data_IF_398034679312
#
_entry.id   IF_398034679312
#
_cell.length_a   1.000
_cell.length_b   1.000
_cell.length_c   1.000
_cell.angle_alpha   90.00
_cell.angle_beta   90.00
_cell.angle_gamma   90.00
#
_symmetry.space_group_name_H-M   'P 1'
#
loop_
_entity.id
_entity.type
_entity.pdbx_description
1 polymer ?
#
# COMPACT_ATOMS: atom_id res chain seq x y z
N UNK A 1 -14.85 73.03 -18.69
CA UNK A 1 -15.64 72.65 -18.35
C UNK A 1 -16.61 71.65 -19.24
N UNK A 2 -17.00 70.69 -18.55
CA UNK A 2 -16.50 69.94 -17.76
C UNK A 2 -15.90 68.52 -17.76
N UNK A 3 -15.24 67.06 -17.16
CA UNK A 3 -15.81 66.80 -15.86
C UNK A 3 -16.59 65.36 -16.71
N UNK A 4 -15.59 64.30 -16.55
CA UNK A 4 -15.94 63.08 -16.86
C UNK A 4 -15.63 61.96 -16.40
N UNK A 5 -16.33 61.96 -15.05
CA UNK A 5 -15.62 60.44 -13.99
C UNK A 5 -14.78 59.27 -14.81
N UNK A 6 -14.08 59.52 -14.42
CA UNK A 6 -13.21 57.70 -14.65
C UNK A 6 -13.64 57.02 -13.00
N UNK A 7 -15.13 56.05 -13.80
CA UNK A 7 -15.34 55.04 -12.44
C UNK A 7 -14.16 54.30 -11.94
N UNK A 8 -13.61 54.74 -10.81
CA UNK A 8 -12.84 54.23 -9.58
C UNK A 8 -13.46 52.84 -9.33
N UNK A 9 -12.91 51.58 -9.95
CA UNK A 9 -13.26 50.53 -9.52
C UNK A 9 -12.73 50.05 -8.02
N UNK A 10 -13.46 49.79 -7.62
CA UNK A 10 -13.53 49.31 -5.84
C UNK A 10 -12.78 48.16 -5.85
N UNK A 11 -11.91 48.38 -5.31
CA UNK A 11 -9.91 47.52 -5.43
C UNK A 11 -11.01 46.44 -4.74
N UNK A 12 -12.00 45.57 -4.25
CA UNK A 12 -12.19 44.55 -4.28
C UNK A 12 -11.01 43.88 -3.12
N UNK A 13 -11.63 44.24 -1.76
CA UNK A 13 -10.87 43.41 -0.61
C UNK A 13 -10.26 41.85 -1.30
N UNK A 14 -9.27 41.89 -1.96
CA UNK A 14 -8.93 40.21 -1.75
C UNK A 14 -8.42 40.16 -0.65
N UNK A 15 -9.36 39.21 0.03
CA UNK A 15 -9.07 38.84 1.35
C UNK A 15 -8.16 37.79 0.94
N UNK A 16 -7.41 37.93 2.59
CA UNK A 16 -6.41 37.18 2.71
C UNK A 16 -5.53 35.92 2.65
N UNK A 17 -4.93 35.64 1.76
CA UNK A 17 -4.94 34.29 1.63
C UNK A 17 -4.95 33.06 2.93
N UNK A 18 -6.22 33.07 3.71
CA UNK A 18 -6.21 32.32 4.66
C UNK A 18 -5.38 30.63 4.16
N UNK A 19 -4.97 30.24 5.09
CA UNK A 19 -4.29 29.32 5.75
C UNK A 19 -4.51 27.98 4.70
N UNK A 20 -3.63 27.31 4.60
CA UNK A 20 -3.73 25.62 4.37
C UNK A 20 -3.89 24.62 3.16
N UNK A 21 -2.83 24.61 3.18
CA UNK A 21 -2.90 23.42 2.10
C UNK A 21 -1.72 22.44 2.09
N UNK A 22 -1.19 22.13 3.37
CA UNK A 22 -0.04 21.02 3.51
C UNK A 22 -1.00 20.11 3.02
N UNK A 23 -0.61 19.68 1.72
CA UNK A 23 -0.83 18.50 1.09
C UNK A 23 0.46 17.28 1.68
N UNK A 24 -0.17 16.26 2.78
CA UNK A 24 0.90 15.81 3.16
C UNK A 24 -0.02 14.04 2.00
N UNK A 25 1.21 14.45 0.97
CA UNK A 25 1.60 13.61 0.12
C UNK A 25 1.79 12.34 0.71
N UNK A 26 0.72 11.59 1.21
CA UNK A 26 0.12 10.36 1.45
C UNK A 26 0.90 9.50 0.76
N UNK A 27 2.31 9.15 0.90
CA UNK A 27 3.13 8.24 -0.44
C UNK A 27 2.21 7.52 -0.48
N UNK A 28 1.34 6.85 -1.49
CA UNK A 28 0.95 5.36 -1.45
C UNK A 28 2.15 4.43 -1.87
N UNK A 29 2.08 3.67 -1.02
CA UNK A 29 3.23 2.55 -0.60
C UNK A 29 3.03 2.06 -1.91
N UNK A 30 4.39 1.95 -2.79
CA UNK A 30 3.97 1.44 -4.25
C UNK A 30 4.18 0.38 -3.88
N UNK A 31 3.88 -0.65 -4.46
CA UNK A 31 3.67 -1.86 -4.27
C UNK A 31 4.79 -2.85 -4.50
N UNK A 32 5.90 -2.16 -5.47
CA UNK A 32 6.88 -2.87 -5.45
C UNK A 32 8.32 -2.28 -4.66
N UNK A 33 7.44 -1.15 -3.61
CA UNK A 33 8.96 -0.93 -2.65
C UNK A 33 8.12 -1.31 -1.40
N UNK A 34 7.14 -2.18 -1.35
CA UNK A 34 6.53 -2.41 -0.01
C UNK A 34 7.17 -3.74 0.28
N UNK A 35 7.11 -3.90 1.64
CA UNK A 35 8.37 -4.72 2.61
C UNK A 35 7.26 -6.25 2.68
N UNK A 36 5.90 -5.57 2.55
CA UNK A 36 4.99 -6.91 3.42
C UNK A 36 4.37 -7.39 2.57
N UNK A 37 3.81 -8.03 2.01
CA UNK A 37 2.86 -8.96 1.08
C UNK A 37 1.79 -9.73 1.93
N UNK A 38 0.44 -9.72 1.61
CA UNK A 38 -0.44 -10.97 2.14
C UNK A 38 -1.17 -11.39 1.20
N UNK A 39 -0.87 -12.58 1.12
CA UNK A 39 -1.12 -14.07 0.28
C UNK A 39 -2.47 -14.52 0.58
N UNK A 40 -3.41 -13.99 -0.06
CA UNK A 40 -5.08 -14.93 0.21
C UNK A 40 -5.15 -16.03 -1.25
N UNK A 41 -5.62 -17.03 -0.24
CA UNK A 41 -6.25 -18.11 -1.27
C UNK A 41 -7.82 -17.97 -1.53
N UNK A 42 -7.76 -17.84 -3.44
CA UNK A 42 -9.15 -17.53 -3.40
C UNK A 42 -9.70 -19.36 -3.72
N UNK A 43 -10.19 -19.35 -2.64
CA UNK A 43 -11.34 -20.82 -2.80
C UNK A 43 -10.78 -22.38 -1.77
N UNK A 44 -10.01 -22.28 -2.18
CA UNK A 44 -8.51 -23.25 -1.30
C UNK A 44 -7.47 -22.17 -0.32
N UNK A 45 -7.54 -22.63 0.65
CA UNK A 45 -6.59 -22.31 1.58
C UNK A 45 -5.16 -22.77 1.44
N UNK A 46 -4.44 -21.61 1.17
CA UNK A 46 -2.49 -22.00 1.00
C UNK A 46 -2.46 -22.97 2.00
N UNK A 47 -2.99 -22.55 2.90
CA UNK A 47 -2.19 -23.58 4.62
C UNK A 47 -2.85 -25.01 4.22
N UNK A 48 -3.74 -25.59 3.59
CA UNK A 48 -3.89 -26.93 3.39
C UNK A 48 -2.90 -27.33 2.41
N UNK A 49 -2.19 -26.71 1.84
CA UNK A 49 -0.61 -27.30 0.96
C UNK A 49 0.24 -27.43 2.26
N UNK A 50 1.42 -28.39 1.75
CA UNK A 50 1.95 -29.07 2.96
C UNK A 50 3.33 -27.81 3.06
N UNK A 51 4.00 -27.40 4.15
CA UNK A 51 4.48 -26.68 4.74
C UNK A 51 6.09 -27.00 3.98
N UNK A 52 6.48 -27.86 3.39
CA UNK A 52 7.39 -28.12 3.06
C UNK A 52 7.54 -27.71 1.12
N UNK A 53 6.20 -28.13 0.73
CA UNK A 53 5.90 -27.49 -0.65
C UNK A 53 5.61 -25.69 -0.65
N UNK A 54 5.33 -24.78 0.70
CA UNK A 54 5.23 -23.67 0.65
C UNK A 54 6.51 -23.22 0.67
N UNK A 55 7.02 -23.66 1.62
CA UNK A 55 8.68 -23.26 1.74
C UNK A 55 9.29 -23.06 0.83
N UNK A 56 9.29 -24.29 -0.23
CA UNK A 56 10.06 -24.74 -1.63
C UNK A 56 9.49 -24.13 -2.79
N UNK A 57 8.31 -23.55 -2.90
CA UNK A 57 7.73 -22.69 -3.33
C UNK A 57 8.20 -21.39 -3.62
N UNK A 58 8.28 -20.98 -2.03
CA UNK A 58 8.52 -19.64 -1.74
C UNK A 58 10.00 -19.19 -2.38
N UNK A 59 11.15 -20.10 -1.91
CA UNK A 59 12.18 -20.22 -2.19
C UNK A 59 12.28 -20.35 -3.52
N UNK A 60 11.48 -20.98 -4.24
CA UNK A 60 11.61 -20.78 -5.86
C UNK A 60 11.32 -19.84 -6.56
N UNK A 61 10.43 -18.95 -5.73
CA UNK A 61 9.36 -17.86 -6.63
C UNK A 61 9.85 -16.78 -6.22
N UNK A 62 11.08 -16.57 -5.17
CA UNK A 62 11.48 -14.96 -4.35
C UNK A 62 12.60 -15.58 -3.73
N UNK A 63 12.96 -16.70 -3.51
CA UNK A 63 14.30 -16.93 -2.57
C UNK A 63 14.28 -17.02 -1.44
N UNK A 64 15.05 -16.63 -0.53
CA UNK A 64 14.98 -16.19 0.76
C UNK A 64 14.37 -14.73 1.44
N UNK A 65 13.15 -15.11 1.55
CA UNK A 65 11.72 -13.82 2.34
C UNK A 65 12.76 -13.37 3.33
N UNK A 66 12.62 -12.15 4.20
CA UNK A 66 12.52 -12.06 5.27
C UNK A 66 12.00 -12.66 6.34
N UNK A 67 10.94 -12.97 6.54
CA UNK A 67 9.75 -13.64 7.19
C UNK A 67 8.70 -14.15 6.29
N UNK A 68 7.93 -15.07 7.05
CA UNK A 68 6.91 -16.01 6.28
C UNK A 68 5.94 -16.71 7.53
N UNK A 69 5.57 -15.06 8.06
CA UNK A 69 4.37 -15.57 8.55
C UNK A 69 3.02 -16.51 7.83
N UNK A 70 2.20 -17.45 8.41
CA UNK A 70 1.28 -18.25 7.97
C UNK A 70 -0.03 -17.07 8.66
N UNK A 71 -1.03 -16.73 8.53
CA UNK A 71 -2.15 -16.47 9.65
C UNK A 71 -3.04 -17.07 9.71
N UNK A 72 -3.74 -16.94 10.58
CA UNK A 72 -4.81 -17.93 11.54
C UNK A 72 -6.10 -17.71 10.31
N UNK A 73 -6.23 -17.43 10.01
CA UNK A 73 -6.91 -17.32 8.43
C UNK A 73 -7.21 -18.20 7.69
N UNK A 74 -5.49 -18.71 7.66
CA UNK A 74 -4.92 -19.84 6.48
C UNK A 74 -4.17 -18.99 5.38
N UNK A 75 -4.05 -17.93 5.37
CA UNK A 75 -3.29 -16.69 4.69
C UNK A 75 -1.73 -16.56 5.16
N UNK A 76 -1.15 -16.52 4.08
CA UNK A 76 0.60 -16.40 4.17
C UNK A 76 0.74 -14.69 4.47
N UNK A 77 1.15 -14.23 5.16
CA UNK A 77 2.16 -12.95 5.44
C UNK A 77 3.56 -13.08 5.16
N UNK A 78 4.18 -12.37 3.59
CA UNK A 78 5.60 -12.22 3.44
C UNK A 78 6.06 -11.33 3.28
N UNK A 79 7.41 -11.12 4.51
CA UNK A 79 8.11 -10.25 4.41
C UNK A 79 9.34 -9.95 3.00
N UNK A 80 9.55 -9.20 2.55
CA UNK A 80 10.03 -9.25 1.53
C UNK A 80 11.56 -8.66 2.12
N UNK A 81 12.93 -9.04 1.94
CA UNK A 81 14.16 -8.46 2.67
C UNK A 81 14.20 -7.21 1.18
N UNK A 82 14.23 -7.94 0.12
CA UNK A 82 14.64 -6.57 -1.28
C UNK A 82 13.76 -6.38 -1.97
N UNK A 83 13.66 -5.42 -3.04
CA UNK A 83 12.28 -4.84 -3.80
C UNK A 83 12.37 -5.65 -4.98
N UNK A 84 13.38 -6.80 -5.36
CA UNK A 84 13.37 -7.61 -6.21
C UNK A 84 12.27 -9.02 -6.37
N UNK A 85 12.36 -8.93 -4.87
CA UNK A 85 11.54 -10.39 -4.09
C UNK A 85 10.14 -9.45 -4.17
N UNK A 86 9.77 -8.31 -3.67
CA UNK A 86 8.63 -7.52 -4.28
C UNK A 86 7.77 -7.53 -4.91
N UNK A 87 8.55 -7.02 -5.96
CA UNK A 87 8.31 -7.14 -7.40
C UNK A 87 7.93 -8.76 -8.25
N UNK A 88 8.69 -9.79 -7.85
CA UNK A 88 8.46 -11.35 -8.09
C UNK A 88 6.96 -11.43 -7.26
N UNK A 89 6.94 -11.12 -5.98
CA UNK A 89 5.51 -11.35 -5.33
C UNK A 89 4.62 -10.70 -5.72
N UNK A 90 4.55 -9.28 -6.36
CA UNK A 90 3.31 -8.62 -6.72
C UNK A 90 2.87 -9.40 -8.11
N UNK A 91 3.94 -10.23 -9.09
CA UNK A 91 3.79 -11.11 -9.81
C UNK A 91 3.07 -12.02 -9.55
N UNK A 92 2.96 -12.64 -8.11
CA UNK A 92 2.52 -14.01 -8.43
C UNK A 92 0.41 -13.95 -7.99
N UNK A 93 0.18 -14.87 -8.68
CA UNK A 93 -0.88 -14.84 -9.18
C UNK A 93 -1.63 -16.46 -8.74
N UNK A 94 -1.06 -17.28 -8.58
CA UNK A 94 -0.56 -18.82 -8.43
C UNK A 94 -0.20 -19.31 -7.58
N UNK A 95 -1.02 -19.96 -6.46
CA UNK A 95 0.43 -20.47 -5.57
C UNK A 95 0.71 -21.82 -5.45
N UNK A 96 1.61 -22.74 -6.05
CA UNK A 96 1.45 -24.12 -6.38
C UNK A 96 -0.06 -25.01 -7.02
N UNK A 97 -0.06 -23.96 -8.17
CA UNK A 97 -1.65 -24.75 -8.87
C UNK A 97 -3.04 -24.32 -7.82
N UNK A 98 -3.06 -23.19 -6.26
CA UNK A 98 -4.13 -22.58 -5.85
C UNK A 98 -4.13 -21.35 -6.57
N UNK A 99 -4.62 -20.76 -6.50
CA UNK A 99 -4.99 -19.71 -7.14
C UNK A 99 -5.06 -18.97 -5.81
N UNK A 100 -4.41 -17.73 -6.04
CA UNK A 100 -3.53 -16.82 -4.76
C UNK A 100 -4.15 -15.01 -5.10
N UNK A 101 -4.14 -14.26 -4.52
CA UNK A 101 -4.30 -12.89 -4.59
C UNK A 101 -3.08 -12.35 -4.05
N UNK A 102 -2.52 -11.78 -4.16
CA UNK A 102 -1.13 -10.55 -3.38
C UNK A 102 -1.79 -9.80 -3.07
N UNK A 103 -1.60 -8.89 -1.82
CA UNK A 103 -1.86 -7.56 -1.85
C UNK A 103 -0.99 -6.78 -0.57
N UNK A 104 -1.12 -5.93 -0.79
CA UNK A 104 -0.35 -5.16 -0.10
C UNK A 104 -0.92 -4.81 1.22
N UNK A 105 -1.13 -4.82 2.38
CA UNK A 105 -1.85 -4.46 3.38
C UNK A 105 -1.03 -3.04 4.18
N UNK A 106 -2.03 -1.87 2.59
CA UNK A 106 -2.08 -0.27 2.84
C UNK A 106 -1.74 0.31 4.33
N UNK A 107 -2.34 -0.96 5.68
CA UNK A 107 -2.35 -0.30 7.32
C UNK A 107 -1.53 -1.45 7.77
N UNK A 108 -0.12 -0.90 8.28
CA UNK A 108 0.22 -0.77 9.26
C UNK A 108 1.27 -0.60 10.12
N UNK A 109 1.13 0.98 9.53
CA UNK A 109 2.14 2.13 9.84
C UNK A 109 1.78 2.86 11.00
N UNK A 110 2.55 2.03 12.52
CA UNK A 110 2.55 2.49 13.90
C UNK A 110 2.71 3.75 14.38
N UNK A 111 1.76 4.37 14.13
CA UNK A 111 1.56 5.90 14.57
C UNK A 111 0.42 6.90 14.18
N UNK A 112 -1.01 6.14 13.99
CA UNK A 112 -2.15 6.81 13.63
C UNK A 112 -3.35 6.46 14.75
N UNK A 113 -2.77 5.60 15.81
CA UNK A 113 -3.64 5.60 16.50
C UNK A 113 -3.71 6.60 17.40
N UNK A 114 -4.24 7.43 17.32
CA UNK A 114 -4.16 8.69 18.20
C UNK A 114 -5.64 8.70 18.07
N UNK A 115 -6.51 7.94 18.76
CA UNK A 115 -7.76 7.62 19.09
C UNK A 115 -7.90 9.42 19.50
N UNK A 116 -8.53 10.51 18.88
CA UNK A 116 -9.32 11.96 19.47
C UNK A 116 -10.39 11.31 20.76
N UNK A 117 -9.89 11.96 21.30
CA UNK A 117 -11.18 11.63 22.74
C UNK A 117 -11.47 13.58 23.02
#
# INVERSE_FOLDING_TARGET
MPGGDEPVEPRVTREPPDRGGGGNRSNPISFQNARKFLIRGTGSSISSLNPFIVRKFLINCIGHPKDVKKLRSGDLLIVTADVGQSRLLSSLTSFCNVPCTVEVPFHWNTSLLTFQG
#
